data_IF_406085870855
#
_entry.id   IF_406085870855
#
_cell.length_a   1.000
_cell.length_b   1.000
_cell.length_c   1.000
_cell.angle_alpha   90.00
_cell.angle_beta   90.00
_cell.angle_gamma   90.00
#
_symmetry.space_group_name_H-M   'P 1'
#
loop_
_entity.id
_entity.type
_entity.pdbx_description
1 polymer ?
#
# COMPACT_ATOMS: atom_id res chain seq x y z
N UNK A 1 82.61 47.37 15.12
CA UNK A 1 81.76 46.87 14.23
C UNK A 1 80.35 47.33 14.79
N UNK A 2 79.29 47.97 14.41
CA UNK A 2 77.53 47.64 14.39
C UNK A 2 77.54 47.29 12.98
N UNK A 3 76.46 46.73 13.10
CA UNK A 3 76.13 45.96 11.54
C UNK A 3 74.46 46.75 12.28
N UNK A 4 74.12 47.56 10.83
CA UNK A 4 72.70 47.98 10.67
C UNK A 4 72.10 46.91 10.17
N UNK A 5 70.53 46.35 10.48
CA UNK A 5 69.76 46.02 9.91
C UNK A 5 68.55 46.05 9.30
N UNK A 6 68.77 46.78 8.18
CA UNK A 6 67.71 47.33 7.33
C UNK A 6 66.11 45.90 7.61
N UNK A 7 64.91 46.46 9.08
CA UNK A 7 64.03 46.03 8.81
C UNK A 7 62.94 46.37 8.46
N UNK A 8 62.47 45.78 7.26
CA UNK A 8 61.44 46.19 6.13
C UNK A 8 60.00 46.77 6.99
N UNK A 9 59.73 48.55 6.75
CA UNK A 9 58.24 48.41 7.18
C UNK A 9 57.26 47.98 5.87
N UNK A 10 57.03 47.14 6.26
CA UNK A 10 55.63 46.30 5.55
C UNK A 10 54.43 46.80 6.10
N UNK A 11 54.08 47.69 5.79
CA UNK A 11 52.45 48.34 5.99
C UNK A 11 51.57 47.09 5.83
N UNK A 12 50.95 47.31 7.10
CA UNK A 12 50.05 46.52 6.63
C UNK A 12 48.38 46.96 5.78
N UNK A 13 48.44 46.38 4.48
CA UNK A 13 47.06 46.41 3.19
C UNK A 13 45.88 45.57 4.20
N UNK A 14 45.20 46.76 5.06
CA UNK A 14 44.08 46.67 5.25
C UNK A 14 43.22 47.04 3.43
N UNK A 15 42.90 45.55 3.07
CA UNK A 15 42.33 45.09 1.77
C UNK A 15 41.09 45.14 2.64
N UNK A 16 39.90 46.47 2.56
CA UNK A 16 38.55 46.35 3.00
C UNK A 16 38.13 46.52 1.43
N UNK A 17 38.62 45.17 0.45
CA UNK A 17 37.26 45.27 -0.14
C UNK A 17 35.97 44.62 -0.24
N UNK A 18 35.28 45.12 -0.14
CA UNK A 18 33.88 45.12 -0.14
C UNK A 18 33.33 44.27 -0.24
N UNK A 19 33.08 42.83 0.93
CA UNK A 19 32.21 41.25 0.10
C UNK A 19 31.27 41.39 -0.22
N UNK A 20 31.01 41.23 -1.30
CA UNK A 20 29.67 41.06 -1.96
C UNK A 20 28.96 40.39 -1.21
N UNK A 21 27.43 40.65 -0.47
CA UNK A 21 26.73 40.26 0.30
C UNK A 21 26.32 38.65 -0.33
N UNK A 22 26.57 37.43 0.43
CA UNK A 22 26.12 36.43 -0.32
C UNK A 22 24.77 36.20 -0.81
N UNK A 23 24.51 35.90 -1.68
CA UNK A 23 22.86 35.61 -2.23
C UNK A 23 22.29 34.79 -1.13
N UNK A 24 21.63 34.91 -0.57
CA UNK A 24 20.40 34.18 0.59
C UNK A 24 20.31 32.72 -0.23
N UNK A 25 20.74 31.82 0.34
CA UNK A 25 20.43 30.18 -0.07
C UNK A 25 18.93 29.80 0.11
N UNK A 26 18.22 29.71 -1.26
CA UNK A 26 17.20 28.94 -1.14
C UNK A 26 17.40 27.25 -1.25
N UNK A 27 15.89 26.67 -0.78
CA UNK A 27 15.48 25.58 -1.56
C UNK A 27 15.40 25.77 -2.81
N UNK A 28 16.36 24.83 -3.73
CA UNK A 28 15.26 24.24 -5.49
C UNK A 28 14.23 23.90 -5.39
N UNK A 29 13.07 24.64 -6.32
CA UNK A 29 11.60 23.63 -6.27
C UNK A 29 11.74 22.86 -7.01
N UNK A 30 11.53 21.52 -6.97
CA UNK A 30 11.37 19.92 -7.24
C UNK A 30 10.21 19.02 -6.45
N UNK A 31 10.23 18.23 -7.49
CA UNK A 31 9.42 16.74 -6.92
C UNK A 31 10.08 15.34 -7.24
N UNK A 32 10.44 15.48 -5.87
CA UNK A 32 11.23 13.58 -5.76
C UNK A 32 10.47 13.21 -5.45
N UNK A 33 10.96 11.67 -6.57
CA UNK A 33 10.27 10.22 -6.07
C UNK A 33 10.74 9.58 -5.17
N UNK A 34 10.05 9.32 -4.37
CA UNK A 34 10.47 8.47 -3.24
C UNK A 34 9.74 6.90 -3.86
N UNK A 35 10.16 6.17 -2.54
CA UNK A 35 9.45 4.53 -2.54
C UNK A 35 7.95 4.44 -2.00
N UNK A 36 7.68 5.32 -1.30
CA UNK A 36 6.15 5.01 -1.18
C UNK A 36 5.22 6.26 -1.92
N UNK A 37 5.59 7.59 -2.20
CA UNK A 37 5.26 8.80 -2.77
C UNK A 37 6.70 9.71 -3.47
N UNK A 38 5.42 11.10 -3.74
CA UNK A 38 6.72 11.97 -4.51
C UNK A 38 6.47 12.96 -3.40
N UNK A 39 7.48 13.58 -3.19
CA UNK A 39 7.81 14.94 -2.43
C UNK A 39 8.37 16.31 -3.39
N UNK A 40 7.20 17.27 -3.01
CA UNK A 40 7.41 18.58 -3.85
C UNK A 40 7.64 19.90 -2.67
N UNK A 41 8.82 20.58 -3.11
CA UNK A 41 9.82 21.46 -2.43
C UNK A 41 9.13 22.56 -3.21
N UNK A 42 8.98 23.55 -2.05
CA UNK A 42 8.69 24.76 -3.10
C UNK A 42 10.78 25.64 -2.48
N UNK A 43 10.40 27.26 -2.86
CA UNK A 43 11.85 27.98 -2.81
C UNK A 43 11.95 28.35 -1.43
N UNK A 44 11.22 28.20 -0.51
CA UNK A 44 11.06 28.64 0.67
C UNK A 44 11.04 27.06 1.92
N UNK A 45 11.42 26.15 0.92
CA UNK A 45 11.64 24.83 2.04
C UNK A 45 10.50 24.06 2.51
N UNK A 46 9.28 24.55 1.69
CA UNK A 46 7.84 24.27 2.49
C UNK A 46 7.90 22.99 1.31
N UNK A 47 7.57 21.64 2.05
CA UNK A 47 7.25 20.39 1.44
C UNK A 47 5.70 19.85 1.46
N UNK A 48 5.52 18.99 0.51
CA UNK A 48 4.20 18.33 0.65
C UNK A 48 4.67 16.90 0.02
N UNK A 49 4.54 15.42 0.94
CA UNK A 49 4.47 14.31 0.76
C UNK A 49 2.94 14.10 0.08
N UNK A 50 3.13 13.54 -0.78
CA UNK A 50 1.71 12.83 -1.72
C UNK A 50 2.30 11.40 -1.68
N UNK A 51 1.69 10.31 -0.65
CA UNK A 51 1.71 9.13 -0.96
C UNK A 51 0.94 8.75 -2.16
N UNK A 52 1.32 7.58 -2.55
CA UNK A 52 1.24 6.51 -3.34
C UNK A 52 0.72 5.56 -2.56
N UNK A 53 -0.45 5.07 -2.59
CA UNK A 53 -1.11 4.19 -2.15
C UNK A 53 -1.22 2.80 -2.99
N UNK A 54 -0.79 2.95 -4.15
CA UNK A 54 -0.69 2.00 -5.12
C UNK A 54 0.95 1.51 -4.95
N UNK A 55 1.63 2.08 -4.33
CA UNK A 55 3.60 2.17 -4.88
C UNK A 55 3.62 0.74 -4.23
N UNK A 56 4.08 -0.55 -5.11
CA UNK A 56 4.76 -1.65 -4.67
C UNK A 56 5.23 -2.20 -3.50
N UNK A 57 5.61 -1.07 -3.65
CA UNK A 57 6.40 -1.30 -1.57
C UNK A 57 5.28 -0.99 -0.59
N UNK A 58 4.36 0.40 -0.78
CA UNK A 58 3.74 0.40 0.27
C UNK A 58 2.35 -0.95 0.63
N UNK A 59 2.29 -1.33 -0.42
CA UNK A 59 0.77 -2.62 -1.14
C UNK A 59 1.16 -4.15 -0.02
N UNK A 60 3.13 -3.72 0.38
CA UNK A 60 3.39 -4.85 1.12
C UNK A 60 3.87 -4.42 2.42
N UNK A 61 3.22 -3.30 3.21
CA UNK A 61 3.57 -3.20 4.60
C UNK A 61 2.23 -3.78 4.87
N UNK A 62 2.29 -4.47 6.05
CA UNK A 62 1.57 -5.36 6.94
C UNK A 62 0.92 -4.17 7.86
N UNK A 63 0.15 -4.42 8.29
CA UNK A 63 -0.64 -3.29 9.72
C UNK A 63 0.42 -3.01 10.41
N UNK A 64 0.43 -1.88 10.78
CA UNK A 64 1.69 -0.99 11.61
C UNK A 64 3.07 -1.02 10.91
N UNK A 65 3.35 -1.65 9.90
CA UNK A 65 4.60 -1.87 9.47
C UNK A 65 5.14 -0.62 8.96
N UNK A 66 6.31 -0.45 9.65
CA UNK A 66 7.24 1.09 9.49
C UNK A 66 8.37 0.76 8.13
N UNK A 67 7.51 1.87 7.15
CA UNK A 67 8.76 2.38 5.99
C UNK A 67 9.02 3.37 6.27
N UNK A 68 10.27 4.01 5.72
CA UNK A 68 10.89 5.33 5.22
C UNK A 68 11.48 5.33 4.03
N UNK A 69 10.53 6.31 3.57
CA UNK A 69 11.40 7.17 2.36
C UNK A 69 12.33 8.42 2.47
N UNK A 70 13.66 8.73 1.74
CA UNK A 70 14.68 9.76 2.25
C UNK A 70 14.85 10.02 0.90
N UNK A 71 14.50 11.61 1.35
CA UNK A 71 14.53 12.35 -0.28
C UNK A 71 15.70 13.36 -0.23
N UNK A 72 16.73 13.41 -0.80
CA UNK A 72 17.90 14.14 -1.31
C UNK A 72 17.48 16.04 -1.38
N UNK A 73 17.22 16.97 -0.98
CA UNK A 73 16.83 18.15 -1.35
C UNK A 73 18.06 19.04 -1.90
N UNK A 74 17.90 19.96 -2.79
CA UNK A 74 18.91 20.51 -3.29
C UNK A 74 18.93 22.20 -2.78
N UNK A 75 20.15 22.66 -2.62
CA UNK A 75 19.53 23.73 -2.02
C UNK A 75 20.41 24.61 -3.52
N UNK A 76 20.27 25.84 -2.99
CA UNK A 76 20.76 27.34 -4.76
C UNK A 76 22.33 27.33 -4.29
N UNK A 77 22.78 26.88 -3.69
CA UNK A 77 24.33 27.20 -3.08
C UNK A 77 25.03 25.42 -4.18
N UNK A 78 24.33 24.94 -4.16
CA UNK A 78 24.86 23.32 -4.27
C UNK A 78 25.37 22.44 -3.38
N UNK A 79 24.57 22.77 -2.45
CA UNK A 79 24.74 21.80 -0.71
C UNK A 79 23.00 20.96 -0.52
N UNK A 80 23.23 19.85 -0.06
CA UNK A 80 22.06 19.63 0.05
C UNK A 80 21.75 18.82 1.60
N UNK A 81 20.55 18.50 1.50
CA UNK A 81 19.97 18.10 3.05
C UNK A 81 19.09 17.24 2.87
N UNK A 82 18.89 16.31 3.62
CA UNK A 82 17.93 14.61 3.64
C UNK A 82 16.74 15.00 4.36
N UNK A 83 15.24 14.55 3.65
CA UNK A 83 14.22 14.88 4.83
C UNK A 83 14.24 13.52 4.71
N UNK A 84 13.44 12.78 5.77
CA UNK A 84 13.42 11.63 6.29
C UNK A 84 11.59 11.86 6.03
N UNK A 85 10.61 10.87 5.40
CA UNK A 85 9.18 10.28 5.76
C UNK A 85 8.85 9.39 6.28
N UNK A 86 8.65 8.60 7.28
CA UNK A 86 8.28 7.51 8.07
C UNK A 86 7.15 7.71 6.88
N UNK A 87 6.32 6.15 6.97
CA UNK A 87 5.56 5.64 6.24
C UNK A 87 4.69 4.43 7.28
N UNK A 88 3.35 4.27 7.59
CA UNK A 88 3.18 3.04 8.44
C UNK A 88 1.85 2.20 7.43
N UNK A 89 2.37 1.12 7.06
CA UNK A 89 1.28 0.15 6.47
C UNK A 89 0.22 0.31 7.09
N UNK A 90 -0.95 0.12 6.46
CA UNK A 90 -2.23 -0.12 6.67
C UNK A 90 -3.02 -1.10 6.22
N UNK A 91 -3.40 -1.96 7.03
CA UNK A 91 -4.37 -2.70 6.57
C UNK A 91 -5.50 -2.49 5.53
N UNK A 92 -6.43 -2.90 4.53
CA UNK A 92 -7.21 -2.21 4.10
C UNK A 92 -8.28 -3.96 4.13
N UNK A 93 -9.40 -3.32 3.91
CA UNK A 93 -10.70 -5.05 4.24
C UNK A 93 -11.09 -5.28 2.85
N UNK A 94 -10.99 -7.06 2.48
CA UNK A 94 -11.42 -6.88 1.20
C UNK A 94 -13.01 -6.42 1.04
N UNK A 95 -12.99 -6.71 -0.28
CA UNK A 95 -14.50 -6.05 -1.10
C UNK A 95 -15.29 -7.68 -1.03
N UNK A 96 -16.39 -8.08 -1.20
CA UNK A 96 -16.81 -9.54 -1.11
C UNK A 96 -17.89 -8.90 -2.08
N UNK A 97 -17.99 -10.07 -3.36
CA UNK A 97 -19.31 -9.45 -3.99
C UNK A 97 -19.35 -10.79 -4.59
N UNK A 98 -20.61 -11.25 -5.41
CA UNK A 98 -20.13 -12.23 -6.86
C UNK A 98 -22.08 -12.75 -6.03
N UNK A 99 -22.14 -14.07 -6.32
CA UNK A 99 -23.18 -15.01 -6.03
C UNK A 99 -22.91 -15.47 -4.41
N UNK A 100 -23.54 -14.48 -3.99
CA UNK A 100 -23.39 -14.82 -2.21
C UNK A 100 -24.74 -15.91 -1.81
N UNK A 101 -25.85 -16.53 -2.76
CA UNK A 101 -26.89 -17.00 -2.25
C UNK A 101 -27.15 -18.30 -3.61
N UNK A 102 -27.74 -19.40 -3.33
CA UNK A 102 -28.40 -20.41 -4.23
C UNK A 102 -29.87 -20.69 -3.41
N UNK A 103 -30.47 -21.43 -4.60
CA UNK A 103 -31.68 -22.12 -4.17
C UNK A 103 -31.32 -23.91 -4.75
N UNK A 104 -31.83 -24.92 -3.65
CA UNK A 104 -32.49 -25.89 -4.01
C UNK A 104 -33.61 -25.76 -3.45
N UNK A 105 -34.51 -26.76 -4.58
CA UNK A 105 -35.96 -26.84 -4.05
C UNK A 105 -36.54 -28.62 -3.69
N UNK A 106 -36.68 -28.83 -2.71
CA UNK A 106 -37.02 -30.33 -2.25
C UNK A 106 -37.61 -30.80 -3.42
N UNK A 107 -37.24 -32.47 -3.95
CA UNK A 107 -37.97 -32.70 -5.06
C UNK A 107 -37.90 -32.24 -6.54
N UNK A 108 -37.10 -31.04 -6.70
CA UNK A 108 -36.95 -30.57 -8.36
C UNK A 108 -35.52 -30.49 -8.65
N UNK A 109 -35.39 -31.25 -9.90
CA UNK A 109 -33.97 -30.50 -10.98
C UNK A 109 -33.13 -32.09 -10.10
N UNK A 110 -33.56 -33.15 -9.11
CA UNK A 110 -32.49 -33.89 -9.05
C UNK A 110 -31.56 -34.82 -9.95
N UNK A 111 -30.55 -34.60 -9.61
CA UNK A 111 -29.45 -35.63 -10.91
C UNK A 111 -29.77 -36.70 -10.54
N UNK A 112 -28.47 -37.59 -11.45
CA UNK A 112 -29.16 -39.01 -11.66
C UNK A 112 -28.53 -39.39 -10.05
N UNK A 113 -27.55 -38.91 -9.07
CA UNK A 113 -27.08 -39.75 -7.84
C UNK A 113 -28.12 -39.20 -6.80
N UNK A 114 -29.26 -38.30 -7.14
CA UNK A 114 -30.48 -38.22 -5.78
C UNK A 114 -30.06 -36.82 -5.72
N UNK A 115 -29.23 -36.29 -5.66
CA UNK A 115 -28.74 -34.88 -5.43
C UNK A 115 -29.15 -33.47 -5.98
N UNK A 116 -29.50 -32.80 -4.75
CA UNK A 116 -29.75 -31.12 -5.64
C UNK A 116 -28.76 -30.60 -5.37
N UNK A 117 -28.65 -29.30 -6.23
CA UNK A 117 -27.50 -28.49 -6.22
C UNK A 117 -27.57 -26.94 -6.34
N UNK A 118 -27.16 -26.22 -5.48
CA UNK A 118 -27.30 -24.84 -6.19
C UNK A 118 -25.53 -24.77 -6.30
N UNK A 119 -25.55 -23.55 -7.09
CA UNK A 119 -23.44 -23.18 -7.36
C UNK A 119 -23.75 -20.97 -7.86
N UNK A 120 -22.43 -21.02 -7.84
CA UNK A 120 -22.24 -19.71 -8.23
C UNK A 120 -20.39 -19.20 -8.11
N UNK A 121 -20.33 -18.16 -7.42
CA UNK A 121 -18.67 -17.34 -7.73
C UNK A 121 -18.85 -16.30 -6.61
N UNK A 122 -18.16 -16.38 -5.82
CA UNK A 122 -17.86 -15.48 -5.30
C UNK A 122 -16.59 -14.96 -5.57
N UNK A 123 -16.35 -13.31 -5.25
CA UNK A 123 -15.23 -12.34 -6.05
C UNK A 123 -14.83 -11.99 -4.59
N UNK A 124 -13.26 -12.20 -4.41
CA UNK A 124 -12.45 -11.28 -3.42
C UNK A 124 -11.30 -10.57 -3.85
N UNK A 125 -11.77 -9.19 -3.51
CA UNK A 125 -10.71 -8.33 -3.99
C UNK A 125 -10.29 -7.23 -2.66
N UNK A 126 -8.86 -7.92 -2.44
CA UNK A 126 -8.04 -6.52 -1.49
C UNK A 126 -7.31 -5.58 -2.65
N UNK A 127 -6.95 -4.28 -2.26
CA UNK A 127 -6.20 -3.31 -2.26
C UNK A 127 -4.24 -3.98 -1.66
N UNK A 128 -4.47 -5.10 -0.58
CA UNK A 128 -3.45 -6.01 0.02
C UNK A 128 -2.87 -6.61 -1.06
N UNK A 129 -1.23 -6.90 -0.87
CA UNK A 129 -0.28 -7.72 -2.40
C UNK A 129 -0.94 -8.87 -1.68
N UNK A 130 -1.49 -10.08 -2.26
CA UNK A 130 -1.72 -11.44 -2.70
C UNK A 130 -3.20 -11.70 -1.33
N UNK A 131 -3.62 -10.66 -1.10
CA UNK A 131 -4.76 -10.90 -0.09
C UNK A 131 -6.50 -11.65 -0.66
N UNK A 132 -6.06 -11.03 -2.05
CA UNK A 132 -7.45 -11.01 -3.19
C UNK A 132 -7.70 -12.48 -3.20
N UNK A 133 -7.64 -13.67 -2.24
CA UNK A 133 -8.12 -15.11 -2.38
C UNK A 133 -9.26 -15.31 -1.55
N UNK A 134 -9.89 -16.81 -1.78
CA UNK A 134 -10.91 -17.60 -0.83
C UNK A 134 -9.89 -19.10 -0.76
N UNK A 135 -10.29 -19.12 0.35
CA UNK A 135 -9.37 -20.46 0.95
C UNK A 135 -10.92 -21.29 0.80
N UNK A 136 -10.18 -22.77 -0.07
CA UNK A 136 -11.02 -23.55 -0.31
C UNK A 136 -11.30 -24.46 1.19
N UNK A 137 -12.61 -24.58 1.39
CA UNK A 137 -13.67 -25.27 2.30
C UNK A 137 -14.44 -26.27 2.25
N UNK A 138 -15.07 -26.95 2.77
CA UNK A 138 -15.78 -27.71 2.81
C UNK A 138 -16.67 -27.60 4.10
N UNK A 139 -17.50 -26.89 4.02
CA UNK A 139 -18.30 -26.50 5.17
C UNK A 139 -20.08 -27.44 5.63
N UNK A 140 -19.95 -28.14 6.20
CA UNK A 140 -21.33 -29.16 6.28
C UNK A 140 -22.17 -28.20 7.42
N UNK A 141 -23.23 -28.20 6.32
CA UNK A 141 -25.12 -27.28 6.70
C UNK A 141 -25.46 -28.33 7.41
N UNK A 142 -27.00 -27.82 8.31
CA UNK A 142 -28.04 -28.81 8.26
C UNK A 142 -28.60 -29.81 7.36
N UNK A 143 -28.83 -29.24 6.13
CA UNK A 143 -29.43 -30.16 4.68
C UNK A 143 -28.65 -30.42 3.98
N UNK A 144 -26.92 -30.26 4.32
CA UNK A 144 -26.20 -30.60 2.82
C UNK A 144 -24.85 -29.93 3.44
N UNK A 145 -23.97 -30.13 2.07
CA UNK A 145 -22.29 -29.37 2.34
C UNK A 145 -21.91 -28.57 1.21
N UNK A 146 -21.70 -27.02 1.57
CA UNK A 146 -20.69 -26.51 0.98
C UNK A 146 -19.11 -26.73 0.56
N UNK A 147 -18.84 -26.68 -0.86
CA UNK A 147 -17.69 -26.71 -1.21
C UNK A 147 -17.29 -25.46 -1.84
N UNK A 148 -16.54 -24.77 -1.23
CA UNK A 148 -15.89 -23.80 -2.16
C UNK A 148 -14.41 -23.85 -2.74
N UNK A 149 -13.74 -23.50 -3.29
CA UNK A 149 -12.22 -23.48 -4.58
C UNK A 149 -11.56 -22.45 -4.32
N UNK A 150 -10.27 -22.46 -4.59
CA UNK A 150 -9.29 -20.76 -4.64
C UNK A 150 -9.67 -20.10 -5.54
N UNK A 151 -10.82 -19.98 -6.56
CA UNK A 151 -11.47 -19.12 -7.53
C UNK A 151 -12.17 -18.63 -7.37
N UNK A 152 -12.92 -19.09 -5.96
CA UNK A 152 -14.42 -18.56 -5.49
C UNK A 152 -15.42 -19.02 -6.07
N UNK A 153 -15.21 -20.38 -6.47
CA UNK A 153 -16.96 -21.46 -7.53
C UNK A 153 -17.13 -22.34 -5.97
N UNK A 154 -18.01 -21.95 -5.92
CA UNK A 154 -18.87 -22.99 -5.07
C UNK A 154 -20.09 -23.44 -5.34
N UNK A 155 -20.28 -24.93 -4.39
CA UNK A 155 -21.28 -26.06 -4.94
C UNK A 155 -21.86 -26.33 -3.36
N UNK A 156 -23.48 -25.87 -3.64
CA UNK A 156 -24.07 -26.61 -2.55
C UNK A 156 -24.76 -28.20 -2.72
N UNK A 157 -24.80 -28.96 -2.25
CA UNK A 157 -25.37 -30.21 -2.31
C UNK A 157 -25.82 -30.95 -1.63
N UNK A 158 -27.22 -31.28 -1.85
CA UNK A 158 -28.14 -32.01 -0.83
C UNK A 158 -28.54 -33.23 -1.12
N UNK A 159 -28.20 -34.38 -0.41
CA UNK A 159 -29.21 -35.61 -0.77
C UNK A 159 -30.79 -35.53 -0.59
N UNK A 160 -31.84 -35.51 -1.44
CA UNK A 160 -33.07 -35.58 -1.60
C UNK A 160 -33.68 -36.67 -0.99
N UNK A 161 -32.89 -37.74 -0.34
CA UNK A 161 -33.51 -38.37 -0.13
C UNK A 161 -33.65 -38.63 1.72
N UNK A 162 -33.05 -37.81 2.26
CA UNK A 162 -32.88 -37.34 3.70
C UNK A 162 -34.28 -37.01 4.28
N UNK A 163 -34.76 -37.53 5.17
CA UNK A 163 -35.52 -37.67 6.29
C UNK A 163 -35.87 -36.16 6.31
N UNK A 164 -34.74 -35.13 6.91
CA UNK A 164 -34.60 -33.97 7.04
C UNK A 164 -34.86 -32.86 5.96
N UNK A 165 -34.62 -33.61 4.66
CA UNK A 165 -35.11 -32.71 3.70
C UNK A 165 -35.93 -32.95 3.35
N UNK A 166 -36.91 -33.94 3.18
CA UNK A 166 -38.39 -34.67 3.11
C UNK A 166 -39.33 -34.20 4.04
N UNK A 167 -38.98 -33.32 5.02
CA UNK A 167 -39.73 -32.71 6.01
C UNK A 167 -39.85 -31.80 5.70
N UNK A 168 -39.47 -31.23 4.85
CA UNK A 168 -39.58 -29.44 4.55
C UNK A 168 -40.93 -29.11 3.93
N UNK A 169 -41.59 -29.60 4.37
CA UNK A 169 -43.07 -29.51 3.54
C UNK A 169 -43.50 -28.12 3.50
N UNK A 170 -44.08 -28.12 2.17
CA UNK A 170 -44.32 -26.58 1.51
C UNK A 170 -45.02 -25.98 2.57
N UNK A 171 -44.32 -24.10 2.85
CA UNK A 171 -45.15 -23.77 3.41
C UNK A 171 -45.94 -22.65 3.20
#
# INVERSE_FOLDING_TARGET
MPTISSGSNGQPTHSNAPTMPALPVSFMPEVIKGTYGELHVDANGQYTFVLNPKSPQYILLNQYQQGTDHFLLHLSNGSSVIVQVPVTGKQDAPNISGDLAGVVTEDHNIDSQGLLHANGKIDVIDPDQNESSVKPEVISGKYGSLTIDVDGHWQYQVDNSLSNVQALTSA
#
